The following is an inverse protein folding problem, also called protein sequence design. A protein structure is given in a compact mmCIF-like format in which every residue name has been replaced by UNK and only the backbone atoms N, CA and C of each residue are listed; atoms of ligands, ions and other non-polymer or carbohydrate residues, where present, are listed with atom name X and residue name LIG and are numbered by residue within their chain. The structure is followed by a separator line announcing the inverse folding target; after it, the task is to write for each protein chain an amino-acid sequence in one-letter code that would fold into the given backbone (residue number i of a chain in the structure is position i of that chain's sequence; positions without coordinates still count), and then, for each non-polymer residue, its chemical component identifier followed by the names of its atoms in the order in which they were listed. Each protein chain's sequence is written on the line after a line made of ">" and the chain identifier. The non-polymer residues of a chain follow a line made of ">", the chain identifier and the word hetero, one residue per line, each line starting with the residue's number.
data_IF_760903870722
#
_entry.id   IF_760903870722
#
_cell.length_a   1.000
_cell.length_b   1.000
_cell.length_c   1.000
_cell.angle_alpha   90.00
_cell.angle_beta   90.00
_cell.angle_gamma   90.00
#
_symmetry.space_group_name_H-M   'P 1'
#
loop_
_entity.id
_entity.type
_entity.pdbx_description
1 polymer ?
#
# COMPACT_ATOMS: atom_id res chain seq x y z
N UNK A 1 15.98 -1.82 -9.13
CA UNK A 1 15.22 -2.67 -10.01
C UNK A 1 14.58 -3.82 -9.88
N UNK A 2 15.89 -4.49 -8.85
CA UNK A 2 15.48 -6.02 -8.33
C UNK A 2 14.54 -6.06 -7.02
N UNK A 3 14.93 -5.04 -6.20
CA UNK A 3 13.96 -4.64 -5.18
C UNK A 3 12.15 -4.51 -5.30
N UNK A 4 11.97 -4.14 -6.31
CA UNK A 4 10.11 -3.55 -6.71
C UNK A 4 10.07 -4.57 -7.63
N UNK A 5 10.68 -5.59 -8.43
CA UNK A 5 10.62 -6.75 -9.21
C UNK A 5 10.12 -7.58 -7.45
N UNK A 6 10.99 -7.75 -6.30
CA UNK A 6 10.59 -8.57 -5.86
C UNK A 6 9.61 -8.53 -4.80
N UNK A 7 9.32 -6.82 -4.62
CA UNK A 7 8.23 -6.54 -3.98
C UNK A 7 6.61 -6.38 -4.83
N UNK A 8 6.48 -7.02 -5.69
CA UNK A 8 5.71 -7.32 -6.75
C UNK A 8 5.19 -8.85 -7.10
N UNK A 9 6.02 -9.81 -6.45
CA UNK A 9 5.83 -11.17 -6.66
C UNK A 9 5.58 -11.30 -5.33
N UNK A 10 5.90 -10.62 -4.31
CA UNK A 10 5.47 -10.79 -3.00
C UNK A 10 3.66 -10.43 -2.83
N UNK A 11 3.58 -9.24 -3.34
CA UNK A 11 2.33 -8.60 -3.31
C UNK A 11 1.28 -9.52 -4.25
N UNK A 12 1.71 -10.55 -4.97
CA UNK A 12 1.00 -11.89 -5.72
C UNK A 12 0.47 -12.45 -4.55
N UNK A 13 1.44 -13.09 -3.79
CA UNK A 13 1.17 -13.72 -2.96
C UNK A 13 0.54 -13.25 -1.89
N UNK A 14 0.51 -12.10 -1.45
CA UNK A 14 -0.71 -11.32 -0.65
C UNK A 14 -1.68 -11.36 -0.90
N UNK A 15 -2.00 -11.24 -2.22
CA UNK A 15 -3.43 -10.85 -2.64
C UNK A 15 -4.28 -12.49 -2.87
N UNK A 16 -2.82 -13.76 -2.83
CA UNK A 16 -3.53 -15.07 -2.61
C UNK A 16 -4.24 -15.09 -1.60
N UNK A 17 -3.37 -14.59 -0.40
CA UNK A 17 -4.06 -14.76 0.97
C UNK A 17 -4.88 -13.66 1.15
N UNK A 18 -5.32 -12.79 1.11
CA UNK A 18 -6.51 -11.97 0.74
C UNK A 18 -7.61 -12.79 0.41
N UNK A 19 -7.39 -13.36 -0.69
CA UNK A 19 -8.91 -14.76 -1.59
C UNK A 19 -8.98 -15.84 -0.11
N UNK A 20 -8.26 -15.86 0.57
CA UNK A 20 -8.37 -17.17 1.92
C UNK A 20 -9.04 -15.68 2.59
N UNK A 21 -8.44 -15.04 3.17
CA UNK A 21 -8.75 -14.58 4.52
C UNK A 21 -9.00 -12.90 3.92
N UNK A 22 -9.93 -13.00 3.81
CA UNK A 22 -10.48 -11.09 3.18
C UNK A 22 -10.05 -10.50 4.61
N UNK A 23 -10.61 -11.33 6.21
CA UNK A 23 -10.74 -10.08 6.82
C UNK A 23 -9.29 -10.23 7.42
N UNK A 24 -8.38 -10.45 6.99
CA UNK A 24 -6.99 -10.54 8.39
C UNK A 24 -6.28 -9.58 7.55
N UNK A 25 -6.86 -8.34 9.20
CA UNK A 25 -5.72 -6.73 8.70
C UNK A 25 -4.29 -7.09 8.51
N UNK A 26 -3.83 -7.94 9.32
CA UNK A 26 -2.35 -8.32 8.80
C UNK A 26 -1.81 -8.43 7.66
N UNK A 27 -2.76 -9.32 6.48
CA UNK A 27 -2.41 -9.06 5.22
C UNK A 27 -2.62 -8.18 4.48
N UNK A 28 -3.29 -6.99 4.93
CA UNK A 28 -3.82 -5.93 4.08
C UNK A 28 -2.81 -4.89 4.96
N UNK A 29 -2.11 -4.97 5.88
CA UNK A 29 -0.79 -3.76 6.11
C UNK A 29 -0.01 -4.33 5.22
N UNK A 30 0.42 -5.45 5.40
CA UNK A 30 1.51 -5.97 4.56
C UNK A 30 1.59 -5.88 2.42
N UNK A 31 0.21 -5.32 2.68
CA UNK A 31 -0.42 -5.72 1.08
C UNK A 31 -0.02 -3.82 0.97
N UNK A 32 -0.27 -2.82 1.74
CA UNK A 32 -0.39 -1.55 2.64
C UNK A 32 0.77 -1.41 1.95
N UNK A 33 2.52 -2.00 2.77
CA UNK A 33 3.75 -1.78 2.59
C UNK A 33 4.16 -1.90 1.15
N UNK A 34 3.90 -3.22 0.99
CA UNK A 34 4.41 -3.67 -0.63
C UNK A 34 4.33 -2.88 -1.82
N UNK A 35 2.59 -2.18 -2.28
CA UNK A 35 2.36 -0.88 -2.98
C UNK A 35 3.20 0.45 -2.36
N UNK A 36 3.30 0.64 -1.37
CA UNK A 36 3.96 2.18 -1.11
C UNK A 36 5.25 1.80 -1.41
N UNK A 37 5.88 0.69 -0.81
CA UNK A 37 7.33 0.42 -1.57
C UNK A 37 7.70 0.16 -3.50
N UNK A 38 6.18 -0.20 -3.79
CA UNK A 38 6.26 -0.20 -5.33
C UNK A 38 5.66 1.30 -5.97
N UNK A 39 5.41 2.08 -4.88
CA UNK A 39 4.99 3.47 -5.60
C UNK A 39 3.44 3.41 -6.05
N UNK A 40 2.96 2.32 -6.03
CA UNK A 40 1.24 2.51 -6.34
C UNK A 40 0.37 2.55 -4.98
N UNK A 41 0.74 4.12 -5.03
CA UNK A 41 -0.26 4.34 -3.45
C UNK A 41 -1.34 4.53 -3.37
N UNK A 42 -2.10 4.42 -4.84
CA UNK A 42 -3.73 4.56 -4.75
C UNK A 42 -4.44 2.56 -3.95
N UNK A 43 -3.50 1.82 -4.46
CA UNK A 43 -3.43 0.20 -3.76
C UNK A 43 -3.03 0.45 -1.92
N UNK A 44 -1.74 1.05 -1.62
CA UNK A 44 -1.71 1.04 -0.49
C UNK A 44 -2.39 1.58 0.35
N UNK A 45 -3.23 2.90 -0.01
CA UNK A 45 -4.36 3.45 0.50
C UNK A 45 -5.12 2.46 0.94
N UNK A 46 -5.87 2.07 -0.17
CA UNK A 46 -6.77 0.96 -0.25
C UNK A 46 -7.14 -0.29 0.87
N UNK A 47 -5.45 -1.09 1.12
CA UNK A 47 -4.73 -1.38 1.98
C UNK A 47 -4.91 -1.27 3.49
N UNK A 48 -4.58 -0.10 3.16
CA UNK A 48 -4.14 0.48 5.29
C UNK A 48 -5.80 0.72 5.45
N UNK A 49 -6.59 1.80 4.61
CA UNK A 49 -8.00 1.86 4.80
C UNK A 49 -8.40 0.30 5.14
N UNK A 50 -8.50 -0.96 4.35
CA UNK A 50 -9.14 -2.37 5.04
C UNK A 50 -8.68 -2.49 6.24
N UNK A 51 -7.25 -2.29 6.45
CA UNK A 51 -6.56 -2.98 7.61
C UNK A 51 -7.40 -1.94 9.12
N UNK A 52 -7.51 -0.26 8.93
CA UNK A 52 -8.15 0.49 9.69
C UNK A 52 -9.65 0.04 10.00
N UNK A 53 -10.55 -0.60 9.30
CA UNK A 53 -11.62 -0.91 9.23
C UNK A 53 -11.45 -2.30 10.57
N UNK A 54 -10.35 -3.42 9.85
CA UNK A 54 -10.40 -4.55 11.24
C UNK A 54 -9.62 -4.13 12.63
N UNK A 55 -8.69 -3.10 12.39
CA UNK A 55 -8.30 -2.63 14.13
C UNK A 55 -8.01 -1.03 14.16
N UNK A 56 -9.43 -0.41 14.38
CA UNK A 56 -9.24 0.71 14.14
C UNK A 56 -8.66 1.92 14.82
N UNK A 57 -8.30 0.97 16.56
CA UNK A 57 -7.15 1.67 17.55
C UNK A 57 -6.10 1.40 17.28
N UNK A 58 -5.66 0.46 16.02
CA UNK A 58 -3.83 1.11 15.92
C UNK A 58 -3.62 1.94 15.10
N UNK A 59 -3.01 2.40 15.81
CA UNK A 59 -2.69 4.61 15.89
C UNK A 59 -1.21 4.15 14.46
N UNK A 60 -0.65 3.30 14.45
CA UNK A 60 0.31 2.32 13.62
C UNK A 60 -0.07 2.74 12.07
N UNK A 61 -1.64 2.40 11.79
CA UNK A 61 -2.08 2.59 10.72
C UNK A 61 -2.33 3.31 9.85
N UNK A 62 -2.86 4.85 10.71
CA UNK A 62 -2.76 6.30 10.78
C UNK A 62 -1.81 6.92 10.23
N UNK A 63 -0.71 6.56 10.92
CA UNK A 63 0.56 6.72 10.56
C UNK A 63 0.72 6.47 9.02
N UNK A 64 0.65 5.26 8.83
CA UNK A 64 1.17 4.72 7.53
C UNK A 64 -0.51 5.18 6.49
N UNK A 65 -1.18 5.24 7.21
CA UNK A 65 -1.96 6.27 5.62
C UNK A 65 -1.54 7.37 5.26
N UNK A 66 -1.58 8.17 6.16
CA UNK A 66 -0.80 9.42 6.11
C UNK A 66 0.60 10.12 5.27
N UNK A 67 1.49 8.96 5.71
CA UNK A 67 2.38 8.60 5.43
C UNK A 67 2.69 8.27 3.51
N UNK A 68 1.55 7.67 3.15
CA UNK A 68 0.77 7.11 1.99
C UNK A 68 0.49 7.99 1.20
N UNK A 69 -0.57 8.87 1.61
CA UNK A 69 -0.98 10.14 1.02
C UNK A 69 -0.41 11.10 0.70
N UNK A 70 0.78 11.93 1.50
CA UNK A 70 1.65 12.89 1.77
C UNK A 70 2.37 12.20 0.51
N UNK A 71 2.78 11.02 0.46
CA UNK A 71 3.85 10.40 -0.76
C UNK A 71 3.44 10.76 -2.60
N UNK A 72 1.70 10.31 -2.29
CA UNK A 72 1.17 10.16 -3.54
C UNK A 72 0.98 11.26 -4.21
N UNK A 73 0.78 12.40 -3.95
CA UNK A 73 0.36 14.14 -3.52
C UNK A 73 1.63 14.30 -4.86
N UNK A 74 3.08 14.02 -4.54
CA UNK A 74 4.13 14.05 -5.17
C UNK A 74 4.37 13.45 -6.49
N UNK A 75 3.45 12.58 -6.94
CA UNK A 75 3.84 11.65 -7.93
C UNK A 75 3.19 11.53 -8.82
N UNK A 76 1.95 12.21 -8.95
CA UNK A 76 0.89 12.60 -10.17
C UNK A 76 1.63 14.10 -10.55
N UNK A 77 1.86 14.44 -9.97
CA UNK A 77 2.23 16.28 -10.68
C UNK A 77 3.68 16.35 -11.59
N UNK A 78 4.72 15.33 -10.56
CA UNK A 78 5.77 14.60 -11.15
C UNK A 78 5.65 14.55 -12.43
N UNK A 79 5.01 13.53 -13.16
CA UNK A 79 5.10 12.74 -14.54
C UNK A 79 4.82 14.17 -15.55
N UNK A 80 4.06 14.82 -15.29
CA UNK A 80 3.66 16.16 -15.61
C UNK A 80 4.92 16.82 -16.08
N UNK A 81 5.51 17.34 -14.56
CA UNK A 81 6.42 18.46 -14.65
C UNK A 81 7.96 17.77 -14.89
N UNK A 82 8.12 16.46 -15.30
CA UNK A 82 9.65 15.46 -16.79
C UNK A 82 8.77 15.71 -17.88
N UNK A 83 7.77 16.58 -18.80
CA UNK A 83 7.16 16.05 -19.79
C UNK A 83 7.50 17.57 -20.25
N UNK A 84 7.60 18.71 -19.74
CA UNK A 84 7.72 19.92 -19.96
C UNK A 84 9.18 20.55 -19.90
#
# INVERSE_FOLDING_TARGET
>A
LTHMLSCMQVALLFNEAVRMSPEDADVHIVLGVLYNLSREYDKAISSFQQALKLKPRDYSLWNKLGATQANSVQSADAIFAYQQ
#
